data_IF_381570835242
#
_entry.id   IF_381570835242
#
_cell.length_a   1.000
_cell.length_b   1.000
_cell.length_c   1.000
_cell.angle_alpha   90.00
_cell.angle_beta   90.00
_cell.angle_gamma   90.00
#
_symmetry.space_group_name_H-M   'P 1'
#
loop_
_entity.id
_entity.type
_entity.pdbx_description
1 polymer ?
#
# COMPACT_ATOMS: atom_id res chain seq x y z
N UNK A 1 5.61 -7.60 -19.06
CA UNK A 1 5.19 -6.38 -18.89
C UNK A 1 6.55 -5.67 -18.75
N UNK A 2 7.28 -4.81 -19.30
CA UNK A 2 8.01 -3.93 -19.49
C UNK A 2 8.61 -3.27 -18.60
N UNK A 3 9.56 -2.61 -17.71
CA UNK A 3 9.59 -2.02 -16.92
C UNK A 3 9.10 -2.02 -15.08
N UNK A 4 8.19 -3.39 -15.03
CA UNK A 4 7.86 -3.19 -13.86
C UNK A 4 8.79 -4.38 -13.41
N UNK A 5 9.07 -5.58 -13.58
CA UNK A 5 9.60 -7.06 -13.69
C UNK A 5 11.04 -7.33 -14.73
N UNK A 6 12.10 -7.72 -13.87
CA UNK A 6 12.98 -8.60 -15.00
C UNK A 6 13.12 -10.01 -14.34
N UNK A 7 13.48 -10.69 -15.51
CA UNK A 7 13.53 -12.60 -15.20
C UNK A 7 14.63 -12.21 -14.39
N UNK A 8 15.17 -13.25 -13.35
CA UNK A 8 16.35 -13.71 -12.93
C UNK A 8 16.53 -14.98 -12.98
N UNK A 9 17.86 -15.30 -12.65
CA UNK A 9 18.16 -17.06 -12.34
C UNK A 9 16.79 -17.65 -12.23
N UNK A 10 16.35 -17.32 -11.06
CA UNK A 10 15.19 -18.11 -10.45
C UNK A 10 14.22 -17.08 -10.08
N UNK A 11 13.41 -17.26 -10.85
CA UNK A 11 12.35 -16.15 -10.67
C UNK A 11 12.13 -15.19 -11.79
N UNK A 12 11.19 -13.94 -10.95
CA UNK A 12 11.48 -12.37 -11.15
C UNK A 12 12.05 -11.32 -9.98
N UNK A 13 12.62 -10.39 -10.05
CA UNK A 13 12.68 -9.19 -9.45
C UNK A 13 11.88 -8.16 -9.96
N UNK A 14 11.98 -7.06 -9.25
CA UNK A 14 11.54 -6.23 -9.42
C UNK A 14 12.44 -4.90 -9.96
N UNK A 15 11.71 -4.18 -11.06
CA UNK A 15 12.43 -2.71 -11.58
C UNK A 15 12.19 -1.67 -10.52
N UNK A 16 12.88 -0.80 -10.37
CA UNK A 16 12.59 0.53 -9.69
C UNK A 16 11.07 0.82 -9.82
N UNK A 17 10.89 0.81 -11.23
CA UNK A 17 9.19 1.21 -11.37
C UNK A 17 8.07 -0.10 -11.09
N UNK A 18 8.55 -1.19 -11.16
CA UNK A 18 7.82 -1.91 -10.03
C UNK A 18 8.07 -2.18 -8.45
N UNK A 19 8.91 -1.82 -8.05
CA UNK A 19 9.25 -1.96 -6.54
C UNK A 19 8.23 -0.53 -6.30
N UNK A 20 8.06 0.86 -6.60
CA UNK A 20 7.59 2.15 -6.39
C UNK A 20 6.14 1.74 -6.69
N UNK A 21 5.36 1.15 -7.71
CA UNK A 21 3.78 0.77 -7.67
C UNK A 21 3.84 -0.24 -6.46
N UNK A 22 4.44 -1.29 -6.02
CA UNK A 22 4.49 -2.60 -5.46
C UNK A 22 4.55 -1.75 -3.76
N UNK A 23 4.80 -1.13 -3.88
CA UNK A 23 5.10 -0.03 -2.67
C UNK A 23 3.98 0.48 -1.91
N UNK A 24 3.11 1.22 -3.46
CA UNK A 24 2.25 2.07 -3.56
C UNK A 24 1.02 1.62 -3.03
N UNK A 25 0.75 0.54 -3.87
CA UNK A 25 0.03 -0.70 -3.66
C UNK A 25 -0.15 -1.56 -2.16
N UNK A 26 0.33 -2.17 -1.74
CA UNK A 26 0.45 -2.54 0.02
C UNK A 26 0.27 -1.34 0.73
N UNK A 27 0.87 0.17 0.21
CA UNK A 27 0.09 1.18 1.44
C UNK A 27 -1.30 1.60 1.41
N UNK A 28 -1.82 1.65 -0.41
CA UNK A 28 -2.91 1.68 -0.30
C UNK A 28 -4.08 0.70 0.32
N UNK A 29 -3.81 -0.67 0.26
CA UNK A 29 -4.25 -1.30 0.74
C UNK A 29 -4.36 -1.42 2.16
N UNK A 30 -3.43 -1.47 2.85
CA UNK A 30 -3.52 -1.34 4.62
C UNK A 30 -3.81 0.24 5.01
N UNK A 31 -4.12 1.56 3.95
CA UNK A 31 -4.63 2.43 4.38
C UNK A 31 -6.57 2.04 4.37
N UNK A 32 -6.77 1.45 3.16
CA UNK A 32 -8.35 0.94 3.20
C UNK A 32 -8.84 -0.14 4.78
N UNK A 33 -7.59 -0.45 4.59
CA UNK A 33 -8.14 -1.58 6.06
C UNK A 33 -8.14 -0.51 7.42
N UNK A 34 -7.26 0.37 7.57
CA UNK A 34 -7.37 1.11 8.62
C UNK A 34 -8.95 1.93 8.16
N UNK A 35 -9.05 2.30 7.07
CA UNK A 35 -10.70 2.99 6.68
C UNK A 35 -12.07 2.13 6.95
N UNK A 36 -11.86 1.08 6.63
CA UNK A 36 -12.51 0.10 6.81
C UNK A 36 -12.77 -0.34 8.65
N UNK A 37 -11.84 -0.47 9.36
CA UNK A 37 -12.08 -0.73 10.55
C UNK A 37 -12.40 0.37 11.11
N UNK A 38 -12.11 1.47 11.05
CA UNK A 38 -12.29 2.50 12.30
C UNK A 38 -13.29 3.54 12.00
N UNK A 39 -13.66 3.52 10.70
CA UNK A 39 -14.73 4.46 10.00
C UNK A 39 -16.16 3.84 9.60
N UNK A 40 -15.78 2.20 9.19
CA UNK A 40 -17.26 1.53 8.70
C UNK A 40 -17.48 0.74 9.96
N UNK A 41 -16.31 0.47 11.08
CA UNK A 41 -16.97 -0.26 11.82
C UNK A 41 -16.90 -2.05 11.47
N UNK A 42 -16.02 -2.51 10.41
CA UNK A 42 -15.62 -3.44 9.52
C UNK A 42 -14.84 -4.05 11.10
N UNK A 43 -14.73 -5.69 10.59
CA UNK A 43 -14.37 -6.43 11.72
C UNK A 43 -12.91 -6.46 11.22
N UNK A 44 -11.92 -6.83 11.63
CA UNK A 44 -10.36 -6.52 11.28
C UNK A 44 -9.87 -7.55 10.46
N UNK A 45 -10.87 -8.94 10.39
CA UNK A 45 -10.73 -10.40 10.05
C UNK A 45 -11.31 -10.00 8.79
N UNK A 46 -12.56 -9.03 8.50
CA UNK A 46 -13.16 -8.81 6.87
C UNK A 46 -12.58 -7.88 6.39
N UNK A 47 -11.88 -6.88 6.46
CA UNK A 47 -11.49 -5.68 5.85
C UNK A 47 -10.29 -6.46 4.50
N UNK A 48 -9.92 -7.71 4.38
CA UNK A 48 -8.48 -7.57 3.25
C UNK A 48 -9.86 -7.64 1.99
N UNK A 49 -10.56 -8.54 1.96
CA UNK A 49 -11.35 -8.30 0.16
C UNK A 49 -12.03 -7.01 -0.29
N UNK A 50 -12.29 -6.43 0.56
CA UNK A 50 -12.59 -5.09 0.46
C UNK A 50 -11.85 -3.81 0.04
N UNK A 51 -10.52 -4.02 0.85
CA UNK A 51 -9.41 -3.12 0.86
C UNK A 51 -8.89 -3.72 -0.62
N UNK A 52 -8.72 -5.04 -0.60
CA UNK A 52 -8.49 -5.37 -2.23
C UNK A 52 -9.09 -4.71 -3.41
N UNK A 53 -10.04 -4.85 -3.23
CA UNK A 53 -11.04 -4.38 -4.76
C UNK A 53 -10.96 -2.39 -4.84
N UNK A 54 -10.69 -2.05 -3.74
CA UNK A 54 -10.43 -0.42 -3.67
C UNK A 54 -9.34 -0.26 -3.99
N UNK A 55 -8.22 -0.76 -3.89
CA UNK A 55 -6.68 -0.52 -3.89
C UNK A 55 -6.25 0.22 -5.51
N UNK A 56 -6.76 -0.44 -6.48
CA UNK A 56 -6.62 -0.27 -7.77
C UNK A 56 -7.52 0.82 -8.24
N UNK A 57 -8.55 1.18 -7.60
CA UNK A 57 -9.83 1.75 -8.22
C UNK A 57 -9.61 3.59 -8.10
N UNK A 58 -8.55 3.75 -7.56
CA UNK A 58 -8.20 5.34 -6.69
C UNK A 58 -6.86 6.27 -6.94
N UNK A 59 -7.74 7.51 -7.51
CA UNK A 59 -6.66 8.93 -8.16
C UNK A 59 -5.40 9.04 -7.35
N UNK A 60 -4.30 9.12 -7.36
CA UNK A 60 -3.31 10.46 -6.70
C UNK A 60 -3.97 11.33 -5.36
N UNK A 61 -4.85 12.11 -5.87
CA UNK A 61 -5.69 13.08 -4.76
C UNK A 61 -6.42 12.12 -3.98
N UNK A 62 -7.04 11.06 -4.26
CA UNK A 62 -7.76 10.49 -3.24
C UNK A 62 -6.65 9.43 -2.27
N UNK A 63 -5.75 9.31 -2.77
CA UNK A 63 -4.53 8.57 -1.90
C UNK A 63 -4.55 9.73 -0.75
N UNK A 64 -3.98 10.63 -1.38
CA UNK A 64 -3.69 11.67 -0.31
C UNK A 64 -4.40 11.58 0.58
N UNK A 65 -5.54 12.10 0.17
CA UNK A 65 -6.90 12.34 1.03
C UNK A 65 -7.37 11.53 2.06
N UNK A 66 -7.16 9.94 1.59
CA UNK A 66 -7.66 8.99 3.04
C UNK A 66 -6.09 8.83 3.31
N UNK A 67 -5.00 9.46 3.25
CA UNK A 67 -3.75 9.62 4.60
C UNK A 67 -4.09 10.50 4.69
N UNK A 68 -4.93 11.39 4.46
CA UNK A 68 -4.86 12.76 5.57
C UNK A 68 -6.12 12.52 6.58
N UNK A 69 -7.30 12.10 6.28
CA UNK A 69 -8.30 11.77 6.88
C UNK A 69 -7.73 10.48 8.17
N UNK A 70 -6.95 9.48 7.91
CA UNK A 70 -6.86 8.54 8.79
C UNK A 70 -5.15 9.29 10.05
N UNK A 71 -5.15 10.47 9.47
CA UNK A 71 -3.83 11.15 10.18
C UNK A 71 -2.52 10.28 10.33
N UNK A 72 -2.55 10.07 9.13
CA UNK A 72 -0.59 9.15 8.78
C UNK A 72 -0.48 8.13 9.06
N UNK A 73 -1.29 6.62 9.69
CA UNK A 73 -1.37 5.71 10.82
C UNK A 73 -0.21 4.84 10.17
N UNK A 74 0.43 4.39 11.44
CA UNK A 74 1.97 4.20 10.86
C UNK A 74 1.70 2.04 11.00
N UNK A 75 0.77 1.66 11.16
CA UNK A 75 -0.28 0.25 11.06
C UNK A 75 -1.50 0.01 10.52
N UNK A 76 -1.55 -1.50 9.97
CA UNK A 76 -2.61 -1.37 9.56
C UNK A 76 -3.23 -2.29 10.97
N UNK A 77 -4.73 -2.83 11.00
CA UNK A 77 -5.17 -3.61 11.41
C UNK A 77 -4.64 -4.54 12.23
N UNK A 78 -4.10 -5.01 11.72
CA UNK A 78 -3.42 -6.45 11.81
C UNK A 78 -2.22 -6.29 11.95
N UNK A 79 -1.43 -4.59 12.40
CA UNK A 79 -0.13 -4.19 13.32
C UNK A 79 1.17 -4.51 12.33
N UNK A 80 0.87 -4.81 10.91
CA UNK A 80 1.83 -4.32 9.86
C UNK A 80 1.84 -3.17 9.37
N UNK A 81 3.33 -2.84 8.84
CA UNK A 81 3.55 -1.13 9.47
C UNK A 81 3.46 -0.72 7.76
N UNK A 82 2.75 0.34 7.92
CA UNK A 82 2.32 0.83 6.57
C UNK A 82 3.40 1.53 5.98
N UNK A 83 3.42 1.26 4.83
CA UNK A 83 5.22 1.76 3.62
C UNK A 83 4.73 2.94 3.18
N UNK A 84 5.24 4.46 3.96
CA UNK A 84 5.04 5.49 3.83
C UNK A 84 6.94 5.51 3.06
N UNK A 85 7.15 6.38 1.53
CA UNK A 85 8.34 6.64 1.32
C UNK A 85 9.59 7.18 2.47
N UNK A 86 10.16 6.06 3.28
CA UNK A 86 11.20 6.54 3.89
C UNK A 86 12.32 7.00 3.15
N UNK A 87 12.08 8.36 2.80
CA UNK A 87 13.83 9.27 2.08
C UNK A 87 14.50 9.30 2.61
N UNK A 88 15.53 8.06 3.04
CA UNK A 88 16.75 7.67 3.41
C UNK A 88 17.10 6.01 3.16
N UNK A 89 17.89 5.91 2.09
CA UNK A 89 18.93 5.61 1.98
C UNK A 89 20.02 5.69 0.73
N UNK A 90 20.21 7.15 0.79
CA UNK A 90 20.77 7.60 0.14
C UNK A 90 22.55 6.51 0.40
N UNK A 91 22.96 5.55 0.17
CA UNK A 91 24.23 4.89 0.49
C UNK A 91 25.26 6.60 -0.07
N UNK A 92 25.96 6.51 1.07
CA UNK A 92 27.46 7.10 1.00
C UNK A 92 28.70 6.09 1.73
#
# INVERSE_FOLDING_TARGET
KEGYVRQAERGYLFQQKGWEEAIRITRLHRLWEVYLAEHLAFPDDHVHADAEAMEHMITPELEEKLRQTLNHPLHDPHASPIPYNNSASTST
#
